data_IF_433240827891
#
_entry.id   IF_433240827891
#
_cell.length_a   1.000
_cell.length_b   1.000
_cell.length_c   1.000
_cell.angle_alpha   90.00
_cell.angle_beta   90.00
_cell.angle_gamma   90.00
#
_symmetry.space_group_name_H-M   'P 1'
#
loop_
_entity.id
_entity.type
_entity.pdbx_description
1 polymer ?
#
# COMPACT_ATOMS: atom_id res chain seq x y z
N UNK A 1 -8.88 12.50 19.39
CA UNK A 1 -9.22 11.48 18.96
C UNK A 1 -9.83 11.37 17.66
N UNK A 2 -11.30 11.52 17.72
CA UNK A 2 -12.12 11.50 16.70
C UNK A 2 -11.69 12.56 15.24
N UNK A 3 -11.08 13.50 15.38
CA UNK A 3 -10.80 14.17 14.26
C UNK A 3 -9.41 13.71 13.36
N UNK A 4 -8.70 12.97 14.06
CA UNK A 4 -7.48 12.26 14.04
C UNK A 4 -8.52 11.29 13.27
N UNK A 5 -9.19 10.45 13.61
CA UNK A 5 -9.47 8.93 12.90
C UNK A 5 -10.49 9.93 11.90
N UNK A 6 -11.39 10.64 11.99
CA UNK A 6 -11.95 11.68 10.35
C UNK A 6 -10.97 12.14 9.61
N UNK A 7 -9.84 12.15 9.54
CA UNK A 7 -8.64 12.68 8.48
C UNK A 7 -8.21 10.92 8.03
N UNK A 8 -8.19 10.07 8.97
CA UNK A 8 -7.32 8.32 8.47
C UNK A 8 -8.39 8.11 7.62
N UNK A 9 -9.78 8.31 7.85
CA UNK A 9 -10.96 7.71 6.54
C UNK A 9 -10.87 8.53 5.79
N UNK A 10 -10.85 10.03 5.76
CA UNK A 10 -10.81 10.45 4.03
C UNK A 10 -9.61 9.99 3.48
N UNK A 11 -8.88 10.19 4.24
CA UNK A 11 -6.92 9.46 3.50
C UNK A 11 -7.42 8.11 2.73
N UNK A 12 -8.19 6.88 3.31
CA UNK A 12 -8.43 5.85 2.91
C UNK A 12 -9.64 5.75 1.94
N UNK A 13 -10.48 6.75 2.24
CA UNK A 13 -11.48 7.25 0.64
C UNK A 13 -10.42 7.43 -0.42
N UNK A 14 -9.58 8.73 0.17
CA UNK A 14 -8.34 9.29 -1.09
C UNK A 14 -7.87 8.05 -2.06
N UNK A 15 -7.06 7.34 -1.12
CA UNK A 15 -6.36 6.17 -1.74
C UNK A 15 -7.25 5.26 -2.40
N UNK A 16 -8.43 4.71 -2.19
CA UNK A 16 -9.17 4.15 -3.03
C UNK A 16 -10.01 5.09 -4.01
N UNK A 17 -10.02 6.47 -4.05
CA UNK A 17 -10.26 7.10 -5.66
C UNK A 17 -9.12 7.13 -6.15
N UNK A 18 -7.97 7.13 -5.68
CA UNK A 18 -7.30 7.40 -6.85
C UNK A 18 -6.48 5.80 -7.22
N UNK A 19 -7.02 4.67 -6.72
CA UNK A 19 -6.73 3.45 -7.40
C UNK A 19 -7.81 3.15 -8.37
N UNK A 20 -9.06 3.83 -8.01
CA UNK A 20 -10.30 3.44 -9.14
C UNK A 20 -9.58 4.33 -10.93
N UNK A 21 -9.17 5.95 -9.94
CA UNK A 21 -8.82 6.41 -11.59
C UNK A 21 -7.84 6.33 -12.08
N UNK A 22 -6.52 5.52 -11.70
CA UNK A 22 -5.88 4.39 -11.77
C UNK A 22 -6.21 3.64 -12.69
N UNK A 23 -7.09 2.57 -12.47
CA UNK A 23 -7.70 1.68 -13.27
C UNK A 23 -8.29 1.82 -14.51
N UNK A 24 -8.68 3.05 -14.16
CA UNK A 24 -9.67 3.54 -15.52
C UNK A 24 -8.64 4.26 -16.30
N UNK A 25 -7.77 4.95 -16.28
CA UNK A 25 -6.83 5.78 -16.89
C UNK A 25 -6.17 4.15 -17.79
N UNK A 26 -5.82 3.07 -16.89
CA UNK A 26 -4.87 1.94 -17.48
C UNK A 26 -5.75 1.09 -18.37
N UNK A 27 -6.81 0.96 -18.30
CA UNK A 27 -7.70 0.38 -19.30
C UNK A 27 -8.19 1.29 -20.43
N UNK A 28 -7.36 2.35 -20.55
CA UNK A 28 -7.60 3.70 -21.73
C UNK A 28 -6.88 2.75 -22.94
N UNK A 29 -7.40 2.60 -24.26
CA UNK A 29 -6.68 2.21 -25.28
C UNK A 29 -5.08 3.13 -25.57
N UNK A 30 -4.49 2.96 -26.54
CA UNK A 30 -3.70 3.61 -27.20
C UNK A 30 -3.97 4.52 -28.09
N UNK A 31 -3.58 5.66 -28.07
CA UNK A 31 -4.01 7.59 -28.74
C UNK A 31 -2.11 7.84 -29.34
N UNK A 32 -2.76 8.89 -30.28
CA UNK A 32 -1.80 9.73 -30.05
C UNK A 32 -0.54 10.46 -29.59
N UNK A 33 -0.67 10.45 -28.31
CA UNK A 33 0.11 11.08 -26.91
C UNK A 33 0.79 9.93 -26.46
N UNK A 34 -0.14 8.70 -26.93
CA UNK A 34 0.22 7.60 -25.72
C UNK A 34 0.39 6.27 -26.55
N UNK A 35 1.00 6.12 -27.54
CA UNK A 35 1.05 4.84 -28.70
C UNK A 35 1.04 3.57 -28.13
N UNK A 36 1.71 3.54 -26.70
CA UNK A 36 1.81 1.99 -26.25
C UNK A 36 0.98 1.91 -24.88
N UNK A 37 -0.08 2.60 -24.97
CA UNK A 37 -1.17 2.51 -24.42
C UNK A 37 -1.26 3.68 -22.87
N UNK A 38 -2.11 3.27 -22.00
CA UNK A 38 -2.19 3.98 -20.59
C UNK A 38 -1.64 3.11 -19.41
N UNK A 39 -1.50 2.01 -20.00
CA UNK A 39 -1.28 0.87 -18.37
C UNK A 39 -0.20 1.05 -17.11
N UNK A 40 0.89 1.93 -17.53
CA UNK A 40 1.75 2.44 -16.98
C UNK A 40 0.29 3.55 -15.60
N UNK A 41 -0.50 4.00 -16.27
CA UNK A 41 -1.32 4.33 -15.32
C UNK A 41 -1.66 3.98 -13.42
N UNK A 42 -1.53 2.63 -13.98
CA UNK A 42 -1.95 1.45 -12.72
C UNK A 42 -0.95 1.85 -11.52
N UNK A 43 0.29 1.22 -12.00
CA UNK A 43 1.88 1.66 -10.93
C UNK A 43 2.00 3.43 -10.55
N UNK A 44 1.43 3.94 -11.51
CA UNK A 44 1.29 5.76 -10.77
C UNK A 44 0.23 5.76 -9.61
N UNK A 45 -0.43 5.00 -10.05
CA UNK A 45 -1.69 5.23 -8.52
C UNK A 45 -1.26 4.02 -7.58
N UNK A 46 -0.87 3.04 -7.68
CA UNK A 46 0.18 2.28 -6.53
C UNK A 46 1.14 3.10 -5.81
N UNK A 47 1.63 4.13 -6.59
CA UNK A 47 3.16 5.00 -5.73
C UNK A 47 2.13 6.41 -5.52
N UNK A 48 1.65 6.67 -5.39
CA UNK A 48 0.81 7.24 -5.18
C UNK A 48 -0.04 6.60 -3.51
N UNK A 49 -0.12 5.86 -3.73
CA UNK A 49 -1.22 5.43 -2.54
C UNK A 49 0.00 5.05 -1.56
N UNK A 50 1.01 4.52 -1.94
CA UNK A 50 2.68 4.25 -1.03
C UNK A 50 3.00 5.34 -0.26
N UNK A 51 3.19 6.44 -1.16
CA UNK A 51 3.48 7.18 -0.53
C UNK A 51 2.72 7.89 0.49
N UNK A 52 1.53 7.76 0.23
CA UNK A 52 0.52 7.87 1.64
C UNK A 52 0.78 7.34 2.82
N UNK A 53 0.95 6.07 2.57
CA UNK A 53 1.58 5.14 3.65
C UNK A 53 2.67 5.10 4.25
N UNK A 54 3.27 5.99 3.45
CA UNK A 54 4.78 6.39 3.94
C UNK A 54 4.87 7.96 4.72
N UNK A 55 3.89 9.33 4.53
CA UNK A 55 3.10 9.65 4.97
C UNK A 55 2.66 9.79 6.81
N UNK A 56 1.96 8.54 6.60
CA UNK A 56 0.98 8.41 7.54
C UNK A 56 2.08 7.75 8.24
N UNK A 57 3.06 6.93 7.79
CA UNK A 57 4.25 5.82 8.66
C UNK A 57 5.31 6.98 9.41
N UNK A 58 5.44 8.17 8.81
CA UNK A 58 6.05 9.60 9.64
C UNK A 58 5.36 10.24 10.74
N UNK A 59 4.14 10.36 10.10
CA UNK A 59 3.47 11.10 11.40
C UNK A 59 3.22 10.34 12.23
N UNK A 60 3.00 9.21 12.08
CA UNK A 60 2.88 8.24 13.66
C UNK A 60 3.91 8.44 14.15
N UNK A 61 5.19 8.16 13.69
CA UNK A 61 6.78 8.12 14.35
C UNK A 61 6.55 9.50 15.25
N UNK A 62 6.67 11.07 14.26
CA UNK A 62 7.12 11.61 14.95
C UNK A 62 5.59 12.16 16.53
N UNK A 63 4.76 11.80 15.72
CA UNK A 63 3.60 11.31 16.90
C UNK A 63 3.87 11.05 18.43
N UNK A 64 4.56 9.25 17.73
CA UNK A 64 5.31 8.44 18.91
C UNK A 64 6.44 9.22 19.66
N UNK A 65 6.82 9.25 19.32
CA UNK A 65 8.33 10.14 19.97
C UNK A 65 7.74 11.45 20.87
N UNK A 66 6.90 12.73 20.44
CA UNK A 66 5.94 13.24 20.59
C UNK A 66 5.69 12.39 22.34
N UNK A 67 5.05 11.49 22.24
CA UNK A 67 4.06 10.50 23.60
C UNK A 67 5.52 9.92 24.19
N UNK A 68 6.83 9.91 23.78
CA UNK A 68 7.34 9.44 24.56
C UNK A 68 8.20 10.78 25.49
N UNK A 69 8.06 11.84 24.64
CA UNK A 69 8.92 12.48 25.55
C UNK A 69 7.86 13.48 26.44
N UNK A 70 6.57 13.19 26.35
CA UNK A 70 5.86 13.99 26.93
C UNK A 70 4.49 12.90 27.06
N UNK A 71 4.69 12.42 27.92
CA UNK A 71 3.13 10.89 28.26
C UNK A 71 1.95 12.19 28.51
N UNK A 72 0.94 11.59 27.89
CA UNK A 72 -0.17 12.10 28.32
C UNK A 72 -0.96 11.34 28.51
N UNK A 73 -2.45 11.61 29.55
CA UNK A 73 -3.11 10.26 30.02
C UNK A 73 -4.05 10.12 28.96
N UNK A 74 -4.31 8.43 28.68
CA UNK A 74 -5.10 8.11 27.80
C UNK A 74 -6.52 8.35 27.68
N UNK A 75 -7.55 8.79 27.65
CA UNK A 75 -8.83 9.05 27.67
C UNK A 75 -9.96 7.68 27.06
N UNK A 76 -10.08 6.80 28.02
CA UNK A 76 -10.65 5.57 27.91
C UNK A 76 -12.48 5.40 28.04
N UNK A 77 -12.44 5.50 27.01
CA UNK A 77 -14.10 5.56 26.42
C UNK A 77 -14.50 4.00 25.65
N UNK A 78 -15.86 3.55 26.43
CA UNK A 78 -15.86 2.29 25.72
C UNK A 78 -16.67 2.51 24.70
N UNK A 79 -17.22 3.31 23.88
CA UNK A 79 -17.62 3.93 22.47
C UNK A 79 -16.59 4.20 21.81
N UNK A 80 -15.70 4.60 22.10
CA UNK A 80 -13.93 4.72 21.04
C UNK A 80 -13.61 3.21 21.08
N UNK A 81 -13.29 2.72 22.10
CA UNK A 81 -13.32 0.98 21.81
C UNK A 81 -13.74 -0.10 21.00
N UNK A 82 -15.16 0.38 20.80
CA UNK A 82 -16.20 -0.57 20.03
C UNK A 82 -15.91 0.34 18.86
N UNK A 83 -15.95 1.19 18.61
CA UNK A 83 -15.54 1.95 17.18
C UNK A 83 -14.08 1.15 16.58
N UNK A 84 -13.31 1.74 17.56
CA UNK A 84 -11.80 1.17 16.92
C UNK A 84 -11.72 -0.30 16.63
N UNK A 85 -12.58 -1.21 17.28
CA UNK A 85 -12.50 -2.69 17.18
C UNK A 85 -13.76 -2.84 15.71
N UNK A 86 -14.47 -2.72 15.07
CA UNK A 86 -15.64 -2.52 14.57
C UNK A 86 -14.23 -1.54 12.97
N UNK A 87 -13.62 -0.70 13.41
CA UNK A 87 -12.89 -0.20 12.06
C UNK A 87 -11.59 -1.41 11.68
N UNK A 88 -11.08 -1.77 13.10
CA UNK A 88 -9.95 -3.13 12.62
C UNK A 88 -10.91 -4.22 11.77
N UNK A 89 -11.93 -4.84 12.22
CA UNK A 89 -12.89 -5.51 11.53
C UNK A 89 -12.86 -5.07 9.49
N UNK A 90 -13.30 -3.70 9.46
CA UNK A 90 -13.99 -3.41 7.97
C UNK A 90 -12.40 -3.41 7.51
N UNK A 91 -11.35 -3.17 7.97
CA UNK A 91 -10.07 -2.45 7.71
C UNK A 91 -9.05 -3.82 7.37
N UNK A 92 -9.53 -4.94 8.23
CA UNK A 92 -8.82 -6.45 7.78
C UNK A 92 -9.68 -7.29 6.84
N UNK A 93 -11.40 -6.85 6.30
CA UNK A 93 -11.61 -6.97 5.07
C UNK A 93 -11.09 -6.56 4.04
N UNK A 94 -11.27 -5.39 3.93
CA UNK A 94 -10.70 -4.46 2.85
C UNK A 94 -9.29 -5.07 1.84
N UNK A 95 -8.59 -5.25 3.36
CA UNK A 95 -7.10 -5.39 3.29
C UNK A 95 -7.40 -6.99 2.46
N UNK A 96 -7.64 -7.91 3.16
CA UNK A 96 -8.07 -9.43 3.01
C UNK A 96 -8.34 -9.50 1.27
N UNK A 97 -9.13 -8.92 1.28
CA UNK A 97 -9.95 -8.50 -0.41
C UNK A 97 -9.69 -7.79 -1.54
N UNK A 98 -8.55 -7.06 -1.19
CA UNK A 98 -7.76 -5.96 -2.15
C UNK A 98 -6.12 -7.17 -1.97
N UNK A 99 -5.91 -7.43 -1.44
CA UNK A 99 -4.80 -8.94 -1.29
C UNK A 99 -5.08 -10.13 -2.55
N UNK A 100 -6.56 -10.65 -2.31
CA UNK A 100 -6.71 -11.76 -2.52
C UNK A 100 -7.30 -11.09 -4.26
N UNK A 101 -7.72 -10.43 -4.61
CA UNK A 101 -7.90 -10.05 -6.05
C UNK A 101 -6.70 -9.08 -7.05
N UNK A 102 -5.89 -8.35 -6.01
CA UNK A 102 -4.35 -7.89 -6.49
C UNK A 102 -3.38 -8.89 -6.58
N UNK A 103 -3.31 -10.04 -6.24
CA UNK A 103 -2.67 -11.19 -6.50
C UNK A 103 -3.30 -12.53 -7.92
N UNK A 104 -4.60 -12.40 -7.82
CA UNK A 104 -4.91 -13.04 -9.20
C UNK A 104 -5.43 -12.18 -10.85
N UNK A 105 -5.43 -10.60 -10.18
CA UNK A 105 -4.98 -9.44 -11.42
C UNK A 105 -4.05 -9.45 -11.56
N UNK A 106 -2.66 -9.50 -10.70
CA UNK A 106 -0.95 -8.75 -10.76
C UNK A 106 -1.08 -7.33 -10.42
N UNK A 107 -2.78 -6.86 -10.00
CA UNK A 107 -2.46 -5.80 -9.79
C UNK A 107 -1.54 -4.54 -8.63
N UNK A 108 -0.53 -3.95 -9.13
CA UNK A 108 0.53 -2.93 -8.65
C UNK A 108 -0.47 -2.16 -7.03
N UNK A 109 -1.52 -1.51 -8.11
CA UNK A 109 -2.31 -0.95 -7.73
C UNK A 109 -3.09 -1.51 -6.18
N UNK A 110 -3.78 -2.29 -6.80
CA UNK A 110 -4.80 -3.36 -5.40
C UNK A 110 -3.73 -3.72 -4.42
N UNK A 111 -2.30 -4.27 -4.69
CA UNK A 111 -1.56 -4.45 -4.26
C UNK A 111 -0.98 -3.19 -2.45
N UNK A 112 -0.75 -2.02 -3.35
CA UNK A 112 -0.76 -0.97 -2.18
C UNK A 112 -1.47 -0.60 -1.76
N UNK A 113 -3.10 -0.64 -1.94
CA UNK A 113 -4.39 -0.18 -1.49
C UNK A 113 -4.33 -1.50 -0.16
N UNK A 114 -3.68 -2.80 -0.64
CA UNK A 114 -4.22 -4.01 0.30
C UNK A 114 -2.83 -3.83 1.85
N UNK A 115 -1.54 -2.84 1.47
CA UNK A 115 -0.86 -2.74 2.32
C UNK A 115 -1.13 -1.46 2.83
N UNK A 116 -2.02 -0.39 2.39
CA UNK A 116 -2.43 0.47 3.21
C UNK A 116 -3.18 0.13 4.45
N UNK A 117 -4.67 -0.65 4.04
CA UNK A 117 -5.59 -1.39 4.66
C UNK A 117 -4.93 -2.24 5.95
N UNK A 118 -3.66 -2.81 5.63
CA UNK A 118 -2.97 -3.42 7.04
C UNK A 118 -2.22 -2.45 7.28
N UNK A 119 -1.48 -1.64 7.13
CA UNK A 119 -0.35 -0.94 8.18
C UNK A 119 -1.88 -0.28 8.93
N UNK A 120 -2.87 0.51 8.47
CA UNK A 120 -4.05 1.32 9.36
C UNK A 120 -4.96 -0.09 10.06
N UNK A 121 -4.66 -1.43 10.41
CA UNK A 121 -5.21 -2.02 11.24
C UNK A 121 -4.14 -2.42 12.37
N UNK A 122 -3.15 -2.08 11.42
CA UNK A 122 -1.53 -2.25 12.45
C UNK A 122 -1.48 -1.05 13.84
N UNK A 123 -1.50 -0.18 13.04
CA UNK A 123 -1.65 1.48 13.47
C UNK A 123 -3.20 1.82 14.96
N UNK A 124 -4.20 1.06 14.37
CA UNK A 124 -5.34 1.13 15.12
C UNK A 124 -5.44 -0.27 16.00
N UNK A 125 -4.68 -0.89 15.72
CA UNK A 125 -4.65 -2.07 16.71
C UNK A 125 -3.52 -1.65 18.04
N UNK A 126 -2.28 -1.07 17.64
CA UNK A 126 -1.43 -0.24 18.47
C UNK A 126 -2.10 0.53 19.43
N UNK A 127 -2.93 1.61 18.52
CA UNK A 127 -3.92 2.53 19.75
C UNK A 127 -4.92 1.95 20.68
N UNK A 128 -5.63 1.14 20.05
CA UNK A 128 -6.55 -0.12 21.11
C UNK A 128 -5.54 -0.36 22.13
N UNK A 129 -4.53 -1.52 21.96
CA UNK A 129 -3.97 -1.93 22.95
C UNK A 129 -2.78 -1.08 23.94
N UNK A 130 -2.72 0.35 23.55
CA UNK A 130 -2.13 1.58 24.06
C UNK A 130 -3.29 2.43 24.90
N UNK A 131 -4.24 1.96 24.39
CA UNK A 131 -5.92 2.73 25.37
C UNK A 131 -6.08 1.70 26.42
N UNK A 132 -6.17 0.09 26.36
CA UNK A 132 -6.72 -0.77 27.41
C UNK A 132 -5.30 -0.59 28.53
N UNK A 133 -4.16 -1.35 27.91
CA UNK A 133 -3.31 -0.88 29.00
C UNK A 133 -3.07 0.34 29.72
N UNK A 134 -2.87 1.75 29.00
CA UNK A 134 -2.86 2.85 30.07
C UNK A 134 -4.41 2.64 31.17
N UNK A 135 -5.91 1.98 30.55
CA UNK A 135 -6.53 1.79 31.59
C UNK A 135 -6.28 1.21 32.25
N UNK A 136 -6.08 -0.19 32.11
CA UNK A 136 -5.80 -1.54 32.86
C UNK A 136 -4.97 -1.12 34.08
N UNK A 137 -3.54 -1.60 33.00
CA UNK A 137 -2.09 -1.35 33.66
C UNK A 137 -1.51 -0.14 34.02
N UNK A 138 -1.97 0.71 34.07
CA UNK A 138 -1.51 2.41 34.18
C UNK A 138 -0.06 2.88 33.81
N UNK A 139 0.12 2.06 32.52
CA UNK A 139 1.48 2.10 31.61
C UNK A 139 1.08 2.33 30.59
N UNK A 140 2.12 3.47 30.45
CA UNK A 140 1.85 5.15 29.20
C UNK A 140 3.05 4.49 28.34
N UNK A 141 2.74 2.99 27.69
CA UNK A 141 3.26 2.32 26.44
C UNK A 141 3.02 2.57 25.38
N UNK A 142 2.12 3.87 24.90
CA UNK A 142 1.46 3.91 23.55
C UNK A 142 2.63 4.38 23.03
N UNK A 143 3.37 5.22 23.30
CA UNK A 143 3.97 6.04 22.90
C UNK A 143 5.64 4.88 22.12
N UNK A 144 5.84 3.69 22.53
CA UNK A 144 6.37 3.16 22.31
C UNK A 144 6.12 2.12 21.04
N UNK A 145 4.67 1.61 21.58
CA UNK A 145 3.89 0.70 20.57
C UNK A 145 3.78 1.39 19.34
N UNK A 146 3.46 2.66 19.57
CA UNK A 146 3.23 3.26 18.24
C UNK A 146 4.50 3.96 17.48
N UNK A 147 5.52 3.84 18.04
CA UNK A 147 7.36 4.17 17.38
C UNK A 147 7.31 2.91 16.78
N UNK A 148 7.47 1.52 17.34
CA UNK A 148 7.59 0.24 16.99
C UNK A 148 6.36 0.29 15.71
N UNK A 149 4.63 0.11 15.41
CA UNK A 149 4.07 0.41 14.25
C UNK A 149 4.41 1.39 13.15
N UNK A 150 4.90 2.56 13.52
CA UNK A 150 5.94 3.30 12.41
C UNK A 150 6.66 2.75 11.81
N UNK A 151 7.95 2.05 12.47
CA UNK A 151 8.72 1.57 11.29
C UNK A 151 8.45 0.22 10.83
N UNK A 152 7.32 -0.71 11.06
CA UNK A 152 6.71 -1.62 10.40
C UNK A 152 5.76 -0.60 8.88
N UNK A 153 5.68 0.19 9.40
CA UNK A 153 4.44 0.92 7.83
C UNK A 153 5.43 1.61 7.39
N UNK A 154 6.64 2.47 7.79
CA UNK A 154 7.68 2.48 6.87
C UNK A 154 8.02 1.40 5.91
N UNK A 155 8.31 0.62 6.47
CA UNK A 155 9.11 -0.40 5.80
C UNK A 155 7.47 -1.14 4.58
N UNK A 156 6.71 -1.31 4.86
CA UNK A 156 5.70 -1.75 4.15
C UNK A 156 5.17 -0.46 3.11
N UNK A 157 5.44 0.57 3.44
CA UNK A 157 5.11 1.56 2.43
C UNK A 157 6.52 1.90 1.14
N UNK A 158 7.76 1.64 2.16
CA UNK A 158 9.00 1.66 1.16
C UNK A 158 8.58 0.19 0.11
N UNK A 159 8.27 -0.92 0.45
CA UNK A 159 8.12 -2.46 -0.38
C UNK A 159 7.45 -1.95 -1.48
N UNK A 160 6.10 -1.41 -1.12
CA UNK A 160 4.99 -1.34 -2.27
C UNK A 160 5.57 0.19 -2.78
N UNK A 161 6.41 0.89 -2.38
CA UNK A 161 6.48 2.04 -3.28
C UNK A 161 7.47 1.46 -4.29
N UNK A 162 8.33 0.74 -3.85
CA UNK A 162 9.63 -0.14 -4.76
C UNK A 162 8.95 -1.06 -6.09
N UNK A 163 7.71 -1.71 -5.61
CA UNK A 163 7.15 -2.59 -6.73
C UNK A 163 6.36 -1.52 -7.79
N UNK A 164 5.80 -0.70 -7.48
CA UNK A 164 5.33 0.20 -8.09
C UNK A 164 6.17 0.79 -9.25
N UNK A 165 7.40 1.73 -8.32
CA UNK A 165 8.81 2.46 -9.21
C UNK A 165 9.46 1.30 -10.21
N UNK A 166 9.45 0.00 -9.81
CA UNK A 166 10.65 -0.83 -10.76
C UNK A 166 9.87 -0.94 -12.20
N UNK A 167 8.64 -1.25 -12.02
CA UNK A 167 7.94 -1.41 -13.76
C UNK A 167 7.86 0.29 -14.44
N UNK A 168 7.65 1.08 -13.76
CA UNK A 168 7.72 2.41 -14.34
C UNK A 168 9.42 2.75 -14.68
N UNK A 169 10.13 2.53 -14.36
CA UNK A 169 11.56 2.34 -14.54
C UNK A 169 12.22 1.34 -15.80
N UNK A 170 11.19 0.84 -16.42
CA UNK A 170 11.48 -0.56 -17.04
C UNK A 170 11.77 -1.46 -16.46
N UNK A 171 11.28 -2.45 -15.82
CA UNK A 171 11.84 -4.00 -14.78
C UNK A 171 12.17 -4.48 -15.90
N UNK A 172 13.21 -5.50 -16.14
CA UNK A 172 13.33 -6.77 -16.88
C UNK A 172 12.34 -7.28 -17.03
N UNK A 173 11.98 -8.11 -18.09
CA UNK A 173 10.72 -8.89 -18.41
C UNK A 173 11.26 -10.50 -17.65
N UNK A 174 10.46 -11.49 -17.41
CA UNK A 174 10.49 -12.77 -16.62
C UNK A 174 11.73 -13.15 -17.39
N UNK A 175 12.96 -13.83 -17.23
CA UNK A 175 13.86 -14.53 -18.15
C UNK A 175 12.96 -15.86 -18.72
N UNK A 176 12.30 -16.41 -18.44
CA UNK A 176 11.23 -17.44 -18.69
C UNK A 176 10.70 -17.09 -19.59
N UNK A 177 10.24 -15.84 -19.74
CA UNK A 177 9.32 -15.17 -21.16
C UNK A 177 10.32 -15.09 -22.14
N UNK A 178 11.43 -14.32 -21.38
CA UNK A 178 12.48 -14.54 -22.53
C UNK A 178 12.64 -15.05 -23.35
N UNK A 179 13.55 -16.32 -22.72
CA UNK A 179 13.83 -17.80 -23.46
C UNK A 179 12.52 -18.73 -24.19
N UNK A 180 11.96 -18.24 -23.65
CA UNK A 180 9.97 -19.20 -24.44
C UNK A 180 10.21 -18.46 -25.57
N UNK A 181 9.81 -16.58 -25.80
CA UNK A 181 10.56 -15.96 -27.07
C UNK A 181 11.14 -16.86 -27.83
N UNK A 182 12.49 -16.43 -27.14
CA UNK A 182 13.59 -16.70 -28.46
C UNK A 182 13.59 -17.97 -28.67
N UNK A 183 12.84 -19.36 -27.88
CA UNK A 183 12.63 -20.64 -28.89
C UNK A 183 11.83 -20.59 -29.78
N UNK A 184 10.57 -19.87 -29.51
CA UNK A 184 9.69 -19.80 -30.61
C UNK A 184 9.87 -19.05 -31.81
N UNK A 185 10.94 -18.10 -31.76
CA UNK A 185 11.42 -17.72 -32.98
C UNK A 185 12.51 -18.12 -33.44
N UNK A 186 13.41 -18.70 -32.86
CA UNK A 186 14.37 -19.54 -33.47
C UNK A 186 14.14 -20.87 -33.85
N UNK A 187 12.68 -21.64 -33.32
CA UNK A 187 12.52 -22.93 -34.21
C UNK A 187 11.98 -22.89 -35.50
N UNK A 188 11.89 -21.26 -36.14
CA UNK A 188 11.55 -21.24 -37.66
C UNK A 188 12.70 -21.31 -38.44
N UNK A 189 12.67 -22.25 -39.14
CA UNK A 189 13.91 -22.89 -39.79
C UNK A 189 14.89 -21.52 -40.77
N UNK A 190 13.50 -20.36 -40.98
CA UNK A 190 14.68 -19.16 -41.67
C UNK A 190 14.88 -18.03 -41.03
N UNK A 191 14.98 -18.29 -39.57
CA UNK A 191 15.01 -17.59 -38.82
C UNK A 191 16.72 -17.61 -38.07
N UNK A 192 17.58 -16.91 -38.34
CA UNK A 192 19.11 -17.41 -37.96
C UNK A 192 19.49 -16.68 -36.97
N UNK A 193 18.91 -15.35 -36.33
CA UNK A 193 19.12 -14.77 -35.00
C UNK A 193 18.15 -13.65 -34.58
N UNK A 194 18.03 -13.98 -33.42
CA UNK A 194 17.58 -12.46 -32.77
C UNK A 194 17.93 -11.84 -32.03
N UNK A 195 17.65 -10.51 -32.23
CA UNK A 195 18.37 -9.13 -31.33
C UNK A 195 17.60 -8.27 -31.08
N UNK A 196 18.37 -7.41 -30.60
CA UNK A 196 17.45 -6.45 -29.96
C UNK A 196 15.25 -6.18 -29.33
N UNK A 197 15.71 -7.52 -28.80
CA UNK A 197 13.97 -8.06 -28.07
C UNK A 197 13.72 -6.73 -27.27
N UNK A 198 12.99 -6.40 -27.48
CA UNK A 198 12.07 -5.55 -26.70
C UNK A 198 10.72 -5.66 -25.84
N UNK A 199 10.40 -6.52 -24.78
CA UNK A 199 9.10 -6.65 -24.28
C UNK A 199 8.22 -5.00 -23.64
N UNK A 200 7.29 -5.05 -23.91
CA UNK A 200 6.50 -3.92 -23.53
C UNK A 200 5.23 -4.78 -22.81
N UNK A 201 4.67 -4.13 -21.13
CA UNK A 201 3.41 -4.37 -20.40
C UNK A 201 2.37 -3.14 -21.37
#
# INVERSE_FOLDING_TARGET
AITADAFNNLSDAGSSVVTLVGFKLAGQKADDGHPFGHGRAEYLAGLLVSLMILLVGLELGKTSIGKILHPEAVDFSPVSVAILAASILVKLWMGHFNRTLGKKLGSAAMAATAADSLSDVVATSAVLAGTLAGHFAHLSIDGWAGAVVAVFILKAGWGAAKDTINPLLGASPDPELVHAIREVVLSHPQVVGMHDLIIHD
#
